data_IF_117366461771
#
_entry.id   IF_117366461771
#
_cell.length_a   1.000
_cell.length_b   1.000
_cell.length_c   1.000
_cell.angle_alpha   90.00
_cell.angle_beta   90.00
_cell.angle_gamma   90.00
#
_symmetry.space_group_name_H-M   'P 1'
#
loop_
_entity.id
_entity.type
_entity.pdbx_description
1 polymer ?
#
# COMPACT_ATOMS: atom_id res chain seq x y z
N UNK A 1 -25.17 -39.37 -15.46
CA UNK A 1 -25.13 -38.93 -14.47
C UNK A 1 -24.03 -39.52 -13.35
N UNK A 2 -23.96 -37.65 -13.03
CA UNK A 2 -22.46 -38.02 -11.47
C UNK A 2 -23.24 -36.90 -10.87
N UNK A 3 -23.84 -36.74 -9.74
CA UNK A 3 -23.95 -36.23 -8.49
C UNK A 3 -22.65 -36.18 -7.72
N UNK A 4 -21.95 -34.78 -7.67
CA UNK A 4 -21.20 -34.45 -6.52
C UNK A 4 -21.67 -33.54 -5.49
N UNK A 5 -21.95 -33.76 -4.31
CA UNK A 5 -22.19 -33.42 -3.32
C UNK A 5 -21.42 -32.17 -2.72
N UNK A 6 -21.93 -31.60 -2.03
CA UNK A 6 -21.45 -29.98 -1.79
C UNK A 6 -21.48 -29.99 -0.52
N UNK A 7 -20.20 -30.17 0.11
CA UNK A 7 -19.74 -29.81 1.32
C UNK A 7 -20.17 -28.20 1.56
N UNK A 8 -21.12 -27.47 2.48
CA UNK A 8 -21.23 -26.44 2.93
C UNK A 8 -19.74 -26.69 4.38
N UNK A 9 -19.02 -25.74 4.63
CA UNK A 9 -18.33 -25.44 5.78
C UNK A 9 -17.67 -24.15 5.74
N UNK A 10 -18.83 -23.28 6.39
CA UNK A 10 -17.68 -22.11 7.11
C UNK A 10 -19.15 -20.36 6.71
N UNK A 11 -19.25 -19.95 8.00
CA UNK A 11 -20.22 -18.99 7.65
C UNK A 11 -19.48 -17.40 6.93
N UNK A 12 -19.53 -16.95 5.92
CA UNK A 12 -18.84 -15.38 5.43
C UNK A 12 -18.19 -14.25 6.68
N UNK A 13 -17.10 -14.33 6.82
CA UNK A 13 -16.24 -13.39 8.14
C UNK A 13 -16.92 -12.43 7.30
N UNK A 14 -17.78 -11.20 7.73
CA UNK A 14 -18.19 -10.23 6.84
C UNK A 14 -16.98 -9.15 7.21
N UNK A 15 -16.06 -8.62 6.79
CA UNK A 15 -15.34 -7.88 6.72
C UNK A 15 -16.06 -6.49 6.43
N UNK A 16 -16.06 -5.42 7.63
CA UNK A 16 -16.37 -4.00 7.02
C UNK A 16 -14.92 -3.40 6.99
N UNK A 17 -14.65 -2.58 6.49
CA UNK A 17 -13.29 -1.56 7.02
C UNK A 17 -14.07 -0.22 7.55
N UNK A 18 -13.34 0.03 8.57
CA UNK A 18 -13.59 1.33 9.31
C UNK A 18 -13.49 2.85 8.44
N UNK A 19 -14.87 3.31 8.36
CA UNK A 19 -14.61 4.16 7.67
C UNK A 19 -14.12 5.63 8.00
N UNK A 20 -12.92 6.46 8.30
CA UNK A 20 -12.43 7.33 9.19
C UNK A 20 -13.11 8.39 7.89
N UNK A 21 -13.87 9.01 8.56
CA UNK A 21 -14.84 10.41 7.94
C UNK A 21 -14.14 11.55 9.14
N UNK A 22 -13.34 12.04 8.89
CA UNK A 22 -13.35 13.57 9.54
C UNK A 22 -13.64 14.61 8.55
N UNK A 23 -15.03 14.81 9.33
CA UNK A 23 -15.29 16.24 9.34
C UNK A 23 -15.63 17.52 10.91
N UNK A 24 -15.16 18.18 10.93
CA UNK A 24 -15.06 18.93 12.25
C UNK A 24 -16.43 19.77 12.32
N UNK A 25 -16.76 19.88 13.35
CA UNK A 25 -17.43 21.06 13.38
C UNK A 25 -17.34 21.69 14.77
N UNK A 26 -17.31 22.67 15.16
CA UNK A 26 -16.61 23.10 16.65
C UNK A 26 -17.83 23.77 17.79
N UNK A 27 -17.72 23.79 18.94
CA UNK A 27 -17.78 24.97 20.04
C UNK A 27 -17.30 24.88 21.06
N UNK A 28 -17.23 25.97 22.12
CA UNK A 28 -16.62 26.09 23.16
C UNK A 28 -17.39 25.69 24.41
N UNK A 29 -16.42 26.42 25.70
CA UNK A 29 -16.50 26.39 26.72
C UNK A 29 -17.24 25.04 27.52
N UNK A 30 -16.08 24.84 28.55
CA UNK A 30 -15.58 25.10 29.65
C UNK A 30 -14.71 24.44 30.69
N UNK A 31 -14.14 25.77 31.03
CA UNK A 31 -12.94 26.20 32.35
C UNK A 31 -12.89 24.81 33.71
N UNK A 32 -11.64 25.03 34.10
CA UNK A 32 -11.39 24.23 35.04
C UNK A 32 -10.07 22.64 34.89
N UNK A 33 -9.21 22.44 35.53
CA UNK A 33 -8.37 23.50 36.21
C UNK A 33 -7.40 22.90 37.14
N UNK A 34 -6.02 22.38 37.17
CA UNK A 34 -5.03 21.78 38.11
C UNK A 34 -5.32 20.62 37.86
N UNK A 35 -3.55 20.15 38.18
CA UNK A 35 -2.34 20.25 38.83
C UNK A 35 -1.52 19.13 38.33
N UNK A 36 -0.17 19.42 38.22
CA UNK A 36 1.38 18.67 38.32
C UNK A 36 1.25 17.65 38.91
N UNK A 37 1.76 16.29 37.96
CA UNK A 37 3.24 15.76 38.52
C UNK A 37 3.25 14.57 37.77
N UNK A 38 5.01 14.83 36.99
CA UNK A 38 5.62 14.04 36.07
C UNK A 38 6.02 12.49 37.31
N UNK A 39 6.04 11.41 36.63
CA UNK A 39 7.33 10.39 37.57
C UNK A 39 8.59 10.70 37.40
N UNK A 40 9.32 11.25 38.50
CA UNK A 40 10.73 11.13 38.82
C UNK A 40 11.37 9.83 38.27
N UNK A 41 12.44 9.84 37.74
CA UNK A 41 13.57 8.62 37.36
C UNK A 41 14.01 8.20 39.36
N UNK A 42 14.30 7.14 39.69
CA UNK A 42 15.03 6.55 40.57
C UNK A 42 16.05 5.89 40.08
N UNK A 43 17.13 6.83 39.54
CA UNK A 43 18.27 5.45 39.51
C UNK A 43 19.17 5.13 40.79
N UNK A 44 19.29 4.03 41.23
CA UNK A 44 19.51 3.61 42.63
C UNK A 44 21.50 3.83 42.18
N UNK A 45 22.00 5.07 42.82
CA UNK A 45 23.02 4.85 43.48
C UNK A 45 23.60 3.90 44.43
N UNK A 46 24.97 2.99 44.09
CA UNK A 46 25.35 2.57 44.67
C UNK A 46 26.06 3.39 45.59
N UNK A 47 25.97 3.61 46.69
CA UNK A 47 26.88 4.61 47.47
C UNK A 47 27.69 3.26 48.59
N UNK A 48 28.98 3.13 48.50
CA UNK A 48 29.67 2.74 49.08
C UNK A 48 30.00 3.46 50.53
N UNK A 49 30.20 3.00 51.48
CA UNK A 49 30.20 3.60 52.90
C UNK A 49 31.51 3.47 53.01
N UNK A 50 32.38 4.42 53.19
CA UNK A 50 33.41 4.97 54.01
C UNK A 50 33.09 5.03 55.74
N UNK A 51 34.05 4.14 56.09
CA UNK A 51 34.07 4.65 57.61
C UNK A 51 34.70 6.09 58.11
N UNK A 52 34.09 6.30 59.08
CA UNK A 52 34.53 8.20 59.06
C UNK A 52 34.26 8.36 60.86
N UNK A 53 35.54 7.72 61.40
CA UNK A 53 35.93 8.38 62.73
C UNK A 53 35.15 8.34 63.75
N UNK A 54 35.58 7.68 64.87
CA UNK A 54 35.21 7.63 66.41
C UNK A 54 34.95 8.37 67.05
N UNK A 55 33.89 8.67 67.73
CA UNK A 55 33.55 9.34 68.79
C UNK A 55 32.99 8.82 69.79
N UNK A 56 33.27 8.36 71.29
CA UNK A 56 33.14 7.40 72.62
C UNK A 56 31.86 8.51 73.05
N UNK A 57 30.60 8.24 73.00
CA UNK A 57 29.61 8.82 74.05
C UNK A 57 28.58 7.15 74.63
N UNK A 58 29.50 6.75 75.54
CA UNK A 58 28.82 5.57 76.41
C UNK A 58 26.88 6.55 76.61
N UNK A 59 26.52 5.67 75.57
CA UNK A 59 24.88 5.82 76.49
C UNK A 59 24.41 4.51 76.09
N UNK A 60 23.83 3.56 76.96
CA UNK A 60 23.50 2.11 76.69
C UNK A 60 22.18 2.47 76.50
N UNK A 61 22.09 2.11 75.03
CA UNK A 61 20.54 1.49 74.42
C UNK A 61 20.76 0.08 73.79
N UNK A 62 21.15 -1.10 73.94
CA UNK A 62 21.31 -2.20 73.40
C UNK A 62 20.62 -2.35 72.30
N UNK A 63 21.78 -1.92 71.09
CA UNK A 63 21.30 -2.36 69.82
C UNK A 63 21.71 -4.05 70.15
N UNK A 64 20.28 -4.30 70.12
CA UNK A 64 19.98 -6.02 69.72
C UNK A 64 20.74 -6.31 68.44
N UNK A 65 22.45 -6.57 68.58
CA UNK A 65 22.71 -6.82 67.66
C UNK A 65 22.37 -7.98 66.59
N UNK A 66 20.68 -8.16 66.07
CA UNK A 66 21.02 -9.60 65.57
C UNK A 66 22.11 -9.75 64.70
N UNK A 67 22.48 -11.17 65.35
CA UNK A 67 23.48 -11.71 64.59
C UNK A 67 23.13 -12.56 63.87
N UNK A 68 22.90 -12.27 62.24
CA UNK A 68 21.98 -12.84 60.82
C UNK A 68 23.40 -13.91 61.06
N UNK A 69 23.02 -15.33 61.33
CA UNK A 69 23.62 -16.66 61.48
C UNK A 69 24.32 -16.69 59.80
N UNK A 70 25.40 -17.21 60.37
CA UNK A 70 25.87 -17.84 58.44
C UNK A 70 24.43 -18.29 57.52
N UNK A 71 23.71 -19.21 58.35
CA UNK A 71 22.71 -19.97 57.60
C UNK A 71 21.60 -19.05 57.92
N UNK A 72 21.44 -18.08 57.89
CA UNK A 72 20.34 -17.63 57.16
C UNK A 72 20.63 -16.52 56.11
N UNK A 73 21.71 -16.45 56.47
CA UNK A 73 22.64 -15.45 54.81
C UNK A 73 22.42 -17.00 53.83
N UNK A 74 22.88 -17.90 54.21
CA UNK A 74 22.84 -19.20 53.10
C UNK A 74 21.15 -19.24 52.96
N UNK A 75 20.18 -19.60 53.70
CA UNK A 75 18.75 -19.15 53.32
C UNK A 75 18.51 -18.39 52.21
N UNK A 76 19.13 -16.51 52.75
CA UNK A 76 18.48 -15.75 51.81
C UNK A 76 18.70 -16.25 50.33
N UNK A 77 19.92 -16.39 49.98
CA UNK A 77 20.98 -16.78 49.24
C UNK A 77 20.52 -18.00 48.09
N UNK A 78 19.91 -18.47 48.79
CA UNK A 78 19.27 -20.02 48.15
C UNK A 78 17.66 -19.30 47.40
N UNK A 79 16.69 -18.91 48.63
CA UNK A 79 15.71 -18.04 48.13
C UNK A 79 15.84 -17.54 46.80
N UNK A 80 16.42 -16.44 46.99
CA UNK A 80 17.33 -15.57 45.53
C UNK A 80 17.57 -16.12 44.71
N UNK A 81 18.02 -17.37 44.57
CA UNK A 81 18.53 -18.26 43.12
C UNK A 81 17.05 -18.81 42.79
N UNK A 82 16.39 -19.55 43.63
CA UNK A 82 14.96 -20.00 43.54
C UNK A 82 14.19 -19.16 42.89
N UNK A 83 14.62 -18.08 43.14
CA UNK A 83 13.27 -16.72 42.53
C UNK A 83 13.71 -16.35 41.03
N UNK A 84 15.61 -16.35 40.63
CA UNK A 84 16.12 -16.21 39.44
C UNK A 84 15.66 -17.40 38.56
N UNK A 85 15.82 -18.28 39.34
CA UNK A 85 15.40 -19.40 38.35
C UNK A 85 13.94 -19.71 37.94
N UNK A 86 13.30 -19.64 38.57
CA UNK A 86 11.92 -19.19 38.13
C UNK A 86 11.54 -18.52 36.89
N UNK A 87 12.24 -17.28 37.63
CA UNK A 87 11.86 -15.93 36.77
C UNK A 87 12.72 -16.04 35.08
N UNK A 88 14.14 -16.85 35.37
CA UNK A 88 14.81 -17.17 33.89
C UNK A 88 13.83 -18.13 33.09
N UNK A 89 13.66 -19.55 33.97
CA UNK A 89 12.42 -20.24 33.09
C UNK A 89 11.05 -19.80 32.47
N UNK A 90 10.57 -18.69 33.18
CA UNK A 90 9.40 -17.93 32.72
C UNK A 90 9.64 -17.30 31.73
N UNK A 91 10.61 -15.97 31.90
CA UNK A 91 11.27 -15.13 30.85
C UNK A 91 11.54 -15.79 29.65
N UNK A 92 11.93 -17.80 29.70
CA UNK A 92 12.46 -17.88 28.50
C UNK A 92 11.25 -18.68 27.99
N UNK A 93 10.22 -19.21 28.74
CA UNK A 93 8.67 -19.15 27.79
C UNK A 93 8.50 -18.55 27.21
N UNK A 94 7.87 -16.93 28.18
CA UNK A 94 7.52 -16.10 27.16
C UNK A 94 8.26 -15.72 26.13
N UNK A 95 9.58 -16.14 26.29
CA UNK A 95 10.54 -15.48 24.64
C UNK A 95 10.02 -16.72 23.23
N UNK A 96 9.92 -17.91 24.00
CA UNK A 96 9.16 -19.33 23.04
C UNK A 96 7.76 -19.03 22.91
N UNK A 97 7.11 -17.99 23.43
CA UNK A 97 5.27 -18.01 23.30
C UNK A 97 5.97 -16.48 21.89
N UNK A 98 5.88 -15.76 22.40
CA UNK A 98 6.15 -14.82 21.54
C UNK A 98 6.86 -15.06 20.44
N UNK A 99 7.80 -15.56 20.02
CA UNK A 99 8.60 -16.04 18.62
C UNK A 99 7.46 -16.85 17.61
N UNK A 100 6.90 -17.51 18.68
CA UNK A 100 5.49 -18.64 17.79
C UNK A 100 4.47 -17.78 17.43
N UNK A 101 4.10 -16.92 18.48
CA UNK A 101 2.90 -15.90 18.06
C UNK A 101 3.54 -15.35 16.85
N UNK A 102 4.72 -14.57 16.37
CA UNK A 102 5.48 -13.62 15.72
C UNK A 102 5.55 -14.54 14.38
N UNK A 103 5.49 -15.69 14.33
CA UNK A 103 5.74 -16.83 12.99
C UNK A 103 4.20 -16.98 12.07
N UNK A 104 3.16 -17.21 13.35
CA UNK A 104 2.15 -17.38 13.52
C UNK A 104 1.49 -16.16 12.60
N UNK A 105 1.67 -15.04 13.02
CA UNK A 105 1.27 -13.46 12.26
C UNK A 105 1.97 -13.51 10.81
N UNK A 106 3.69 -13.88 10.72
CA UNK A 106 3.82 -13.86 9.08
C UNK A 106 2.80 -14.79 8.40
N UNK A 107 2.85 -15.95 8.87
CA UNK A 107 2.23 -16.67 8.17
C UNK A 107 0.58 -16.16 7.62
N UNK A 108 -0.31 -15.74 8.73
CA UNK A 108 -1.53 -15.54 8.71
C UNK A 108 -0.99 -14.24 7.38
N UNK A 109 -0.48 -12.96 7.68
CA UNK A 109 0.00 -12.12 7.11
C UNK A 109 0.12 -12.30 5.59
N UNK A 110 1.42 -13.93 5.07
CA UNK A 110 1.43 -14.04 3.88
C UNK A 110 0.09 -15.12 2.90
N UNK A 111 -1.06 -15.97 3.82
CA UNK A 111 -1.89 -15.73 3.67
C UNK A 111 -2.86 -15.02 2.94
N UNK A 112 -2.74 -13.76 3.84
CA UNK A 112 -4.02 -12.42 3.62
C UNK A 112 -3.20 -12.19 2.42
N UNK A 113 -1.91 -11.86 2.17
CA UNK A 113 -1.82 -11.54 0.80
C UNK A 113 -2.02 -12.22 -0.34
N UNK A 114 -1.94 -13.28 -0.23
CA UNK A 114 -2.52 -14.56 -1.02
C UNK A 114 -3.50 -14.27 -1.48
N UNK A 115 -4.71 -13.96 -0.32
CA UNK A 115 -5.82 -13.88 -1.07
C UNK A 115 -5.94 -12.72 -1.75
N UNK A 116 -5.21 -11.34 -1.10
CA UNK A 116 -5.94 -10.03 -1.88
C UNK A 116 -4.85 -10.10 -3.26
N UNK A 117 -3.86 -10.90 -3.15
CA UNK A 117 -3.79 -10.86 -4.86
C UNK A 117 -4.17 -11.48 -6.10
N UNK A 118 -5.17 -12.46 -5.47
CA UNK A 118 -6.42 -13.21 -6.11
C UNK A 118 -7.14 -12.80 -6.32
N UNK A 119 -7.57 -11.73 -5.47
CA UNK A 119 -9.17 -11.04 -5.72
C UNK A 119 -8.66 -9.77 -6.58
N UNK A 120 -7.35 -9.06 -6.49
CA UNK A 120 -7.10 -8.43 -7.43
C UNK A 120 -6.72 -8.63 -9.17
N UNK A 121 -6.60 -9.91 -8.81
CA UNK A 121 -6.27 -10.74 -10.34
C UNK A 121 -7.88 -10.94 -11.01
N UNK A 122 -9.05 -10.83 -10.53
CA UNK A 122 -10.14 -10.63 -10.80
C UNK A 122 -10.59 -9.25 -11.05
N UNK A 123 -9.82 -8.53 -10.64
CA UNK A 123 -9.98 -6.81 -11.14
C UNK A 123 -9.68 -6.63 -12.59
N UNK A 124 -8.20 -7.33 -12.35
CA UNK A 124 -7.77 -7.07 -14.18
C UNK A 124 -8.72 -8.00 -14.76
N UNK A 125 -9.22 -8.69 -14.87
CA UNK A 125 -10.15 -9.60 -15.76
C UNK A 125 -11.24 -8.99 -15.89
N UNK A 126 -11.93 -7.92 -15.06
CA UNK A 126 -12.83 -7.38 -14.88
C UNK A 126 -12.28 -6.20 -16.06
N UNK A 127 -11.25 -5.44 -15.87
CA UNK A 127 -11.34 -4.54 -16.25
C UNK A 127 -11.03 -4.57 -18.32
N UNK A 128 -10.44 -5.98 -18.56
CA UNK A 128 -10.66 -6.70 -20.09
C UNK A 128 -12.00 -6.77 -20.74
N UNK A 129 -12.60 -7.21 -19.78
CA UNK A 129 -14.37 -7.54 -20.22
C UNK A 129 -14.77 -5.97 -20.35
N UNK A 130 -14.63 -5.38 -19.52
CA UNK A 130 -15.23 -3.72 -19.41
C UNK A 130 -14.73 -3.10 -20.98
N UNK A 131 -12.99 -3.26 -21.28
CA UNK A 131 -13.33 -3.08 -23.13
C UNK A 131 -13.74 -3.60 -24.05
N UNK A 132 -13.83 -5.16 -23.89
CA UNK A 132 -14.29 -6.02 -24.45
C UNK A 132 -15.97 -5.30 -24.51
N UNK A 133 -16.80 -5.21 -23.32
CA UNK A 133 -18.28 -4.12 -23.75
C UNK A 133 -18.44 -2.99 -24.38
N UNK A 134 -17.08 -2.24 -24.52
CA UNK A 134 -16.84 -0.97 -24.90
C UNK A 134 -16.67 -0.78 -26.64
N UNK A 135 -15.70 -1.80 -26.80
CA UNK A 135 -15.50 -2.18 -28.05
C UNK A 135 -15.84 -2.99 -29.12
N UNK A 136 -16.52 -4.16 -28.59
CA UNK A 136 -16.91 -5.20 -29.22
C UNK A 136 -18.15 -5.20 -29.76
N UNK A 137 -19.36 -6.35 -30.62
CA UNK A 137 -20.59 -6.37 -30.54
C UNK A 137 -21.28 -7.21 -29.89
N UNK A 138 -21.78 -8.13 -29.42
CA UNK A 138 -22.48 -8.36 -28.19
C UNK A 138 -22.03 -9.80 -28.83
N UNK A 139 -22.23 -10.39 -30.07
CA UNK A 139 -21.84 -11.25 -30.68
C UNK A 139 -20.50 -11.88 -30.71
N UNK A 140 -19.60 -10.68 -30.93
CA UNK A 140 -18.24 -10.74 -30.62
C UNK A 140 -17.89 -11.35 -29.19
N UNK A 141 -18.29 -10.87 -28.44
CA UNK A 141 -18.26 -11.02 -26.80
C UNK A 141 -18.27 -11.92 -26.78
N UNK A 142 -20.04 -12.71 -26.79
CA UNK A 142 -19.79 -14.21 -26.97
C UNK A 142 -18.96 -15.10 -27.73
N UNK A 143 -18.56 -14.70 -28.92
CA UNK A 143 -17.75 -15.82 -29.04
C UNK A 143 -16.56 -15.42 -28.77
N UNK A 144 -15.79 -15.01 -28.18
CA UNK A 144 -14.65 -14.56 -27.33
C UNK A 144 -14.50 -15.46 -26.09
N UNK A 145 -15.61 -15.09 -25.73
CA UNK A 145 -15.76 -16.02 -23.92
C UNK A 145 -15.76 -17.17 -24.17
N UNK A 146 -16.16 -17.93 -25.55
CA UNK A 146 -16.16 -19.33 -25.77
C UNK A 146 -15.12 -20.00 -26.03
N UNK A 147 -14.57 -18.79 -26.59
CA UNK A 147 -13.37 -19.20 -26.97
C UNK A 147 -11.55 -19.42 -26.22
N UNK A 148 -11.79 -17.88 -25.99
CA UNK A 148 -10.82 -16.98 -24.68
C UNK A 148 -11.21 -18.12 -23.56
N UNK A 149 -10.75 -19.02 -22.67
CA UNK A 149 -11.03 -19.47 -21.18
C UNK A 149 -9.82 -18.70 -21.00
N UNK A 150 -9.91 -17.80 -19.97
CA UNK A 150 -8.78 -16.55 -19.17
C UNK A 150 -7.77 -17.89 -18.82
N UNK A 151 -6.34 -17.30 -18.29
CA UNK A 151 -5.11 -17.78 -18.07
C UNK A 151 -5.78 -18.90 -16.87
N UNK A 152 -5.04 -20.05 -17.23
CA UNK A 152 -5.51 -21.18 -15.81
C UNK A 152 -5.55 -20.62 -14.50
N UNK A 153 -4.45 -19.99 -14.13
CA UNK A 153 -3.78 -19.60 -12.96
C UNK A 153 -4.60 -18.41 -12.35
N UNK A 154 -5.74 -17.89 -13.48
CA UNK A 154 -6.53 -16.61 -13.01
C UNK A 154 -8.42 -17.16 -13.46
N UNK A 155 -8.23 -18.29 -13.81
CA UNK A 155 -9.73 -18.94 -13.62
C UNK A 155 -10.03 -19.22 -12.41
N UNK A 156 -9.40 -19.87 -11.72
CA UNK A 156 -9.36 -20.20 -10.06
C UNK A 156 -9.58 -19.16 -9.15
N UNK A 157 -9.28 -17.97 -9.69
CA UNK A 157 -9.53 -16.86 -8.59
C UNK A 157 -11.13 -15.65 -9.63
N UNK A 158 -11.12 -16.36 -10.71
CA UNK A 158 -12.62 -15.86 -10.94
C UNK A 158 -14.04 -16.45 -10.37
N UNK A 159 -14.15 -17.54 -10.03
CA UNK A 159 -15.24 -17.99 -9.52
C UNK A 159 -15.71 -17.50 -8.20
N UNK A 160 -14.97 -17.19 -7.39
CA UNK A 160 -15.14 -17.01 -5.70
C UNK A 160 -15.09 -15.87 -5.46
N UNK A 161 -16.08 -14.71 -6.67
CA UNK A 161 -15.84 -13.35 -6.36
C UNK A 161 -17.07 -12.70 -5.57
N UNK A 162 -16.72 -11.89 -4.55
CA UNK A 162 -17.30 -11.10 -3.37
C UNK A 162 -17.29 -9.06 -4.19
N UNK A 163 -17.85 -8.55 -4.15
CA UNK A 163 -18.69 -7.62 -4.27
C UNK A 163 -16.56 -6.67 -4.74
N UNK A 164 -15.86 -7.21 -3.47
CA UNK A 164 -14.65 -6.32 -4.02
C UNK A 164 -13.88 -6.67 -4.98
N UNK A 165 -13.70 -7.42 -5.38
CA UNK A 165 -13.60 -8.20 -6.90
C UNK A 165 -13.55 -7.37 -8.33
N UNK A 166 -14.43 -6.38 -7.95
CA UNK A 166 -14.06 -4.72 -8.58
C UNK A 166 -13.19 -3.47 -8.53
N UNK A 167 -12.45 -4.23 -7.16
CA UNK A 167 -11.28 -3.12 -7.21
C UNK A 167 -9.79 -3.63 -8.09
N UNK A 168 -9.19 -2.08 -8.61
CA UNK A 168 -7.87 -2.31 -9.51
C UNK A 168 -6.70 -2.11 -8.54
N UNK A 169 -5.77 -2.60 -9.05
CA UNK A 169 -4.70 -2.52 -8.11
C UNK A 169 -3.72 -2.54 -9.15
N UNK A 170 -2.27 -1.22 -9.13
CA UNK A 170 -1.71 -1.16 -10.08
C UNK A 170 -0.64 -2.21 -10.17
N UNK A 171 0.20 -2.69 -9.25
CA UNK A 171 0.96 -3.73 -8.45
C UNK A 171 0.74 -4.92 -9.18
N UNK A 172 -0.73 -5.91 -8.81
CA UNK A 172 -1.20 -6.65 -9.54
C UNK A 172 -1.43 -6.50 -10.74
N UNK A 173 -1.64 -5.66 -11.50
CA UNK A 173 -1.98 -5.39 -13.03
C UNK A 173 -0.71 -5.85 -13.47
N UNK A 174 0.43 -4.87 -13.08
CA UNK A 174 2.14 -5.56 -13.55
C UNK A 174 2.40 -6.95 -13.46
N UNK A 175 2.14 -7.23 -12.31
CA UNK A 175 2.53 -8.88 -12.18
C UNK A 175 1.18 -9.42 -13.60
N UNK A 176 0.24 -9.24 -13.18
CA UNK A 176 -0.46 -10.74 -14.61
C UNK A 176 -0.20 -9.93 -15.86
N UNK A 177 0.36 -8.44 -16.04
CA UNK A 177 0.80 -8.05 -17.54
C UNK A 177 2.77 -8.84 -17.60
N UNK A 178 2.58 -9.00 -16.99
CA UNK A 178 4.42 -9.86 -16.94
C UNK A 178 3.74 -11.28 -16.99
N UNK A 179 3.23 -11.67 -16.01
CA UNK A 179 2.39 -13.28 -16.78
C UNK A 179 2.06 -13.78 -18.34
N UNK A 180 1.38 -13.09 -18.39
CA UNK A 180 0.08 -12.81 -19.48
C UNK A 180 0.54 -11.36 -20.14
N UNK A 181 1.61 -11.04 -21.10
CA UNK A 181 1.48 -10.05 -21.53
C UNK A 181 0.27 -9.68 -23.07
N UNK A 182 -0.23 -10.98 -23.72
CA UNK A 182 -0.71 -10.42 -24.71
C UNK A 182 -2.53 -10.32 -24.41
N UNK A 183 -2.12 -10.70 -22.67
CA UNK A 183 -3.84 -10.29 -22.35
C UNK A 183 -4.05 -9.17 -21.49
N UNK A 184 -2.73 -8.93 -20.63
CA UNK A 184 -3.43 -8.01 -20.06
C UNK A 184 -2.42 -6.97 -19.94
N UNK A 185 -1.09 -6.68 -20.58
CA UNK A 185 -0.43 -5.32 -20.95
C UNK A 185 -1.69 -4.44 -21.29
N UNK A 186 -2.31 -4.48 -22.40
CA UNK A 186 -3.23 -3.80 -22.62
C UNK A 186 -3.71 -2.70 -21.44
N UNK A 187 -4.41 -3.47 -20.37
CA UNK A 187 -4.73 -3.12 -19.51
C UNK A 187 -4.09 -1.57 -18.79
N UNK A 188 -2.49 -2.14 -18.62
CA UNK A 188 -1.81 -0.95 -18.09
C UNK A 188 -1.95 0.49 -18.83
N UNK A 189 -1.82 0.47 -20.47
CA UNK A 189 -2.33 1.58 -21.48
C UNK A 189 -3.55 2.19 -21.48
N UNK A 190 -4.35 1.35 -20.88
CA UNK A 190 -6.47 2.14 -21.08
C UNK A 190 -5.88 2.38 -19.91
N UNK A 191 -6.03 1.59 -18.59
CA UNK A 191 -6.47 2.42 -17.03
C UNK A 191 -5.51 2.79 -16.39
N UNK A 192 -4.37 2.69 -16.96
CA UNK A 192 -3.48 3.11 -15.63
C UNK A 192 -2.79 4.19 -16.75
N UNK A 193 -2.76 4.31 -17.93
CA UNK A 193 -2.64 5.92 -18.53
C UNK A 193 -1.11 5.68 -19.13
N UNK A 194 -0.42 4.67 -19.08
CA UNK A 194 0.91 4.86 -19.61
C UNK A 194 1.22 2.66 -20.06
N UNK A 195 2.19 2.58 -20.82
CA UNK A 195 3.01 1.28 -21.01
C UNK A 195 3.91 0.85 -20.21
N UNK A 196 3.42 -0.01 -19.89
CA UNK A 196 3.95 -1.02 -18.74
C UNK A 196 5.59 -0.93 -18.74
N UNK A 197 6.55 -0.82 -19.78
CA UNK A 197 7.61 -0.45 -19.56
C UNK A 197 8.28 0.94 -18.68
N UNK A 198 7.22 1.79 -19.49
CA UNK A 198 7.43 3.45 -18.80
C UNK A 198 6.70 2.96 -17.31
N UNK A 199 6.01 2.68 -17.03
CA UNK A 199 5.36 2.80 -15.59
C UNK A 199 6.29 2.10 -14.75
N UNK A 200 7.07 0.79 -15.11
CA UNK A 200 8.09 0.46 -14.27
C UNK A 200 9.23 1.38 -14.31
N UNK A 201 9.53 2.03 -15.20
CA UNK A 201 10.44 3.26 -15.26
C UNK A 201 10.44 4.50 -14.57
N UNK A 202 9.05 4.86 -14.40
CA UNK A 202 8.97 6.24 -13.56
C UNK A 202 8.85 5.40 -12.00
N UNK A 203 8.12 4.36 -11.69
CA UNK A 203 7.96 3.70 -10.32
C UNK A 203 9.41 3.25 -9.57
N UNK A 204 10.25 2.89 -10.75
CA UNK A 204 11.48 2.95 -10.12
C UNK A 204 12.74 4.06 -9.83
N UNK A 205 11.85 5.02 -10.94
CA UNK A 205 12.78 6.34 -10.26
C UNK A 205 12.15 7.19 -9.37
N UNK A 206 10.89 6.60 -9.16
CA UNK A 206 10.48 7.71 -8.07
C UNK A 206 10.37 6.98 -6.43
N UNK A 207 11.66 6.53 -6.36
CA UNK A 207 11.98 5.29 -4.97
C UNK A 207 10.94 5.74 -3.54
N UNK A 208 11.29 7.11 -3.51
CA UNK A 208 11.22 7.96 -2.21
C UNK A 208 9.62 8.12 -2.09
N UNK A 209 9.03 8.09 -3.32
CA UNK A 209 7.54 8.24 -3.04
C UNK A 209 7.31 9.84 -3.39
N UNK A 210 7.98 10.94 -3.59
CA UNK A 210 8.27 11.91 -3.20
C UNK A 210 7.25 12.90 -4.29
N UNK A 211 7.23 12.03 -6.01
CA UNK A 211 6.47 12.32 -7.03
C UNK A 211 4.97 11.47 -7.08
N UNK A 212 4.44 10.98 -6.38
CA UNK A 212 3.27 10.28 -5.90
C UNK A 212 2.89 8.98 -7.28
N UNK A 213 4.18 9.27 -7.75
CA UNK A 213 3.60 8.08 -9.29
C UNK A 213 3.09 6.95 -9.24
N UNK A 214 2.85 6.84 -7.76
CA UNK A 214 2.46 4.98 -7.93
C UNK A 214 0.83 5.86 -7.41
N UNK A 215 0.43 6.77 -6.84
CA UNK A 215 -0.71 7.23 -6.28
C UNK A 215 -1.91 7.85 -7.19
N UNK A 216 -0.92 8.86 -8.16
CA UNK A 216 -1.58 8.93 -9.70
C UNK A 216 -1.78 8.12 -10.77
N UNK A 217 -1.39 7.03 -11.05
CA UNK A 217 -1.59 5.98 -11.48
C UNK A 217 -2.73 5.27 -11.38
N UNK A 218 -2.70 4.91 -9.72
CA UNK A 218 -3.17 3.47 -8.73
C UNK A 218 -5.08 4.77 -9.11
N UNK A 219 -5.17 5.64 -9.28
CA UNK A 219 -6.34 6.63 -8.92
C UNK A 219 -6.75 6.68 -10.33
N UNK A 220 -5.76 7.02 -11.41
CA UNK A 220 -6.45 7.15 -13.20
C UNK A 220 -6.95 5.55 -13.36
N UNK A 221 -6.27 4.47 -12.55
CA UNK A 221 -6.39 3.36 -12.36
C UNK A 221 -8.26 3.27 -11.95
N UNK A 222 -8.31 3.56 -10.30
CA UNK A 222 -9.59 3.57 -10.34
C UNK A 222 -10.69 4.28 -11.42
N UNK A 223 -10.53 5.21 -11.73
CA UNK A 223 -11.40 6.31 -12.45
C UNK A 223 -11.96 6.25 -13.53
N UNK A 224 -11.06 5.50 -14.49
CA UNK A 224 -11.31 4.80 -15.63
C UNK A 224 -11.43 3.38 -15.38
N UNK A 225 -11.40 2.74 -14.80
CA UNK A 225 -12.25 1.42 -14.20
C UNK A 225 -13.68 1.00 -14.02
N UNK A 226 -13.68 1.83 -12.51
CA UNK A 226 -15.50 1.92 -12.12
C UNK A 226 -16.11 3.58 -13.20
N UNK A 227 -15.15 3.86 -14.06
CA UNK A 227 -15.82 4.77 -15.18
C UNK A 227 -16.43 6.50 -14.89
N UNK A 228 -15.60 6.82 -14.02
CA UNK A 228 -15.97 8.13 -13.17
C UNK A 228 -15.32 9.09 -13.99
N UNK A 229 -14.21 8.55 -14.45
CA UNK A 229 -13.11 9.95 -15.46
C UNK A 229 -14.34 10.88 -16.09
N UNK A 230 -14.48 12.50 -15.70
CA UNK A 230 -14.94 13.69 -16.59
C UNK A 230 -14.58 14.79 -17.21
N UNK A 231 -13.83 15.21 -15.34
CA UNK A 231 -12.56 15.98 -15.58
C UNK A 231 -10.92 15.69 -15.36
N UNK A 232 -10.80 14.38 -15.02
CA UNK A 232 -9.84 13.93 -14.72
C UNK A 232 -8.49 13.69 -16.42
N UNK A 233 -9.06 13.61 -17.83
CA UNK A 233 -8.29 13.49 -18.50
C UNK A 233 -7.17 14.26 -19.00
N UNK A 234 -7.40 15.71 -18.65
CA UNK A 234 -6.70 16.64 -18.86
C UNK A 234 -5.38 16.55 -17.75
N UNK A 235 -6.27 17.39 -16.72
CA UNK A 235 -5.02 17.20 -15.82
C UNK A 235 -3.53 15.82 -15.50
N UNK A 236 -4.40 14.75 -15.65
CA UNK A 236 -3.73 13.34 -16.17
C UNK A 236 -2.42 13.71 -16.89
N UNK A 237 -2.95 13.75 -17.87
CA UNK A 237 -2.19 14.00 -19.61
C UNK A 237 -1.31 14.82 -19.24
N UNK A 238 -1.52 16.02 -18.89
CA UNK A 238 -0.61 16.83 -18.62
C UNK A 238 0.71 16.86 -17.10
N UNK A 239 0.02 16.63 -15.76
CA UNK A 239 0.97 15.53 -15.45
C UNK A 239 2.22 14.13 -15.87
N UNK A 240 1.27 13.02 -16.80
CA UNK A 240 2.24 12.85 -16.82
C UNK A 240 3.02 13.15 -18.45
N UNK A 241 2.64 14.38 -18.75
CA UNK A 241 3.97 14.67 -19.48
C UNK A 241 5.17 15.52 -18.73
N UNK A 242 4.44 16.10 -17.38
CA UNK A 242 5.60 16.85 -16.71
C UNK A 242 6.14 15.86 -15.94
N UNK A 243 6.01 14.44 -15.51
CA UNK A 243 6.89 13.37 -14.68
C UNK A 243 7.88 12.90 -15.32
N UNK A 244 7.36 12.76 -16.99
CA UNK A 244 8.33 12.54 -17.94
C UNK A 244 9.51 13.18 -18.53
N UNK A 245 9.39 14.61 -18.50
CA UNK A 245 10.21 15.44 -18.36
C UNK A 245 11.08 15.31 -17.51
N UNK A 246 10.53 15.84 -15.91
CA UNK A 246 11.19 15.25 -14.93
C UNK A 246 11.82 14.89 -14.88
N UNK A 247 11.46 12.93 -15.29
CA UNK A 247 12.37 12.07 -15.56
C UNK A 247 13.77 11.94 -16.16
N UNK A 248 13.15 12.66 -17.14
CA UNK A 248 14.39 12.90 -18.37
C UNK A 248 15.54 13.61 -17.62
N UNK A 249 15.28 14.88 -16.98
CA UNK A 249 16.15 16.03 -17.12
C UNK A 249 17.10 15.18 -15.73
N UNK A 250 16.87 14.67 -14.82
CA UNK A 250 17.23 14.13 -13.68
C UNK A 250 17.94 12.72 -14.24
N UNK A 251 17.47 12.00 -14.82
CA UNK A 251 18.51 10.71 -15.48
C UNK A 251 19.65 11.33 -16.28
N UNK A 252 19.51 12.16 -16.99
CA UNK A 252 20.51 12.85 -17.73
C UNK A 252 22.08 13.63 -17.09
N UNK A 253 21.19 14.17 -15.66
CA UNK A 253 22.19 14.87 -14.90
C UNK A 253 23.39 14.10 -14.41
N UNK A 254 23.20 12.58 -14.01
CA UNK A 254 23.36 11.93 -13.20
C UNK A 254 25.35 12.09 -13.30
N UNK A 255 26.25 11.30 -12.44
CA UNK A 255 27.67 11.69 -12.73
C UNK A 255 27.96 10.30 -13.92
N UNK A 256 28.34 10.65 -15.37
CA UNK A 256 28.40 9.65 -16.11
C UNK A 256 27.32 10.30 -17.80
N UNK A 257 26.66 11.11 -17.29
CA UNK A 257 25.59 11.48 -18.82
C UNK A 257 26.54 12.41 -19.37
N UNK A 258 26.55 12.50 -20.72
CA UNK A 258 26.86 13.73 -21.59
C UNK A 258 26.63 15.22 -21.00
N UNK A 259 27.45 15.92 -20.76
CA UNK A 259 27.19 17.19 -20.14
C UNK A 259 26.12 18.18 -21.22
N UNK A 260 25.12 18.46 -20.81
CA UNK A 260 24.03 19.41 -21.12
C UNK A 260 24.08 20.70 -21.35
N UNK A 261 25.62 20.54 -20.60
CA UNK A 261 25.90 22.61 -20.41
C UNK A 261 25.91 23.24 -21.51
N UNK A 262 25.23 22.87 -22.71
CA UNK A 262 24.98 23.45 -24.37
C UNK A 262 23.45 23.98 -24.70
N UNK A 263 23.15 22.90 -23.90
CA UNK A 263 21.62 22.82 -24.23
C UNK A 263 20.86 24.34 -23.09
N UNK A 264 20.69 24.42 -21.99
CA UNK A 264 19.99 25.32 -21.14
C UNK A 264 20.21 26.77 -21.28
N UNK A 265 18.94 28.11 -21.57
CA UNK A 265 19.13 28.97 -21.55
C UNK A 265 19.74 29.86 -20.58
N UNK A 266 20.93 29.96 -20.05
CA UNK A 266 21.26 30.79 -18.85
C UNK A 266 20.60 30.69 -17.36
N UNK A 267 19.98 29.62 -16.53
CA UNK A 267 20.20 29.14 -15.67
C UNK A 267 21.08 27.90 -15.40
N UNK A 268 21.53 27.50 -13.86
CA UNK A 268 22.13 26.38 -14.07
C UNK A 268 21.07 25.22 -13.62
N UNK A 269 21.58 23.95 -13.72
CA UNK A 269 21.01 22.86 -14.13
C UNK A 269 20.05 22.51 -13.01
N UNK A 270 20.39 22.90 -11.81
CA UNK A 270 19.69 22.76 -10.31
C UNK A 270 18.22 23.86 -10.55
N UNK A 271 18.30 25.07 -10.92
CA UNK A 271 17.49 25.79 -10.96
C UNK A 271 16.12 25.17 -11.89
N UNK A 272 16.74 24.75 -12.86
CA UNK A 272 15.56 24.03 -13.95
C UNK A 272 15.04 23.01 -13.53
N UNK A 273 16.14 21.93 -13.13
CA UNK A 273 15.33 21.12 -12.51
C UNK A 273 14.08 21.69 -10.96
N UNK A 274 14.52 22.05 -10.23
CA UNK A 274 12.97 22.85 -8.95
C UNK A 274 11.96 23.30 -10.01
N UNK A 275 12.47 23.96 -11.39
CA UNK A 275 10.92 24.93 -11.83
C UNK A 275 10.32 23.18 -12.29
N UNK A 276 11.32 22.47 -12.92
CA UNK A 276 10.40 21.23 -13.03
C UNK A 276 9.62 20.83 -12.04
N UNK A 277 10.22 20.32 -11.15
CA UNK A 277 9.64 19.81 -9.65
C UNK A 277 8.32 20.79 -9.37
N UNK A 278 8.73 22.03 -9.50
CA UNK A 278 7.30 22.87 -9.30
C UNK A 278 6.29 22.63 -10.15
N UNK A 279 6.48 22.56 -11.33
CA UNK A 279 5.53 22.42 -12.53
C UNK A 279 5.38 20.83 -12.33
N UNK A 280 5.81 19.71 -11.46
CA UNK A 280 4.89 18.76 -11.22
C UNK A 280 3.96 18.90 -10.23
N UNK A 281 4.05 19.66 -9.25
CA UNK A 281 3.18 19.83 -7.75
C UNK A 281 2.13 20.16 -8.58
N UNK A 282 2.43 21.75 -8.83
CA UNK A 282 1.01 21.74 -10.06
C UNK A 282 0.40 21.40 -10.64
N UNK A 283 0.76 20.52 -11.59
CA UNK A 283 -0.12 19.41 -12.25
C UNK A 283 -0.42 17.85 -11.23
N UNK A 284 0.23 17.62 -9.96
CA UNK A 284 -0.85 16.91 -8.93
C UNK A 284 -1.98 17.66 -8.02
N UNK A 285 -1.45 18.89 -7.82
CA UNK A 285 -2.79 19.47 -7.30
C UNK A 285 -3.76 19.62 -8.22
N UNK A 286 -3.58 20.06 -9.63
CA UNK A 286 -4.59 19.68 -10.51
C UNK A 286 -5.42 18.44 -10.55
N UNK A 287 -4.71 17.51 -10.47
CA UNK A 287 -5.03 16.25 -10.49
C UNK A 287 -6.19 15.73 -9.00
N UNK A 288 -5.10 16.14 -8.15
CA UNK A 288 -6.28 15.95 -6.70
C UNK A 288 -7.66 16.41 -6.79
N UNK A 289 -7.61 17.63 -7.29
CA UNK A 289 -8.79 18.55 -7.65
C UNK A 289 -10.20 17.57 -8.62
N UNK A 290 -9.47 17.61 -9.56
CA UNK A 290 -10.33 16.73 -10.51
C UNK A 290 -10.54 15.22 -10.70
N UNK A 291 -9.97 14.64 -9.96
CA UNK A 291 -9.80 13.45 -9.36
C UNK A 291 -11.17 13.65 -7.81
N UNK A 292 -10.89 14.25 -7.12
CA UNK A 292 -11.52 14.16 -5.90
C UNK A 292 -13.04 14.64 -6.63
N UNK A 293 -13.19 15.81 -7.56
CA UNK A 293 -14.04 16.10 -8.01
C UNK A 293 -15.43 15.01 -8.41
N UNK A 294 -14.53 14.32 -9.67
CA UNK A 294 -15.14 13.02 -10.19
C UNK A 294 -15.58 12.28 -9.56
N UNK A 295 -14.66 11.88 -8.34
CA UNK A 295 -14.90 10.44 -7.32
C UNK A 295 -15.80 10.78 -6.52
N UNK A 296 -16.44 12.45 -6.02
CA UNK A 296 -17.68 13.04 -5.29
C UNK A 296 -18.75 12.46 -5.88
N UNK A 297 -18.67 12.76 -7.42
CA UNK A 297 -19.68 12.76 -8.03
C UNK A 297 -20.07 10.55 -9.04
N UNK A 298 -19.10 9.92 -8.32
CA UNK A 298 -18.91 8.85 -8.51
C UNK A 298 -20.85 8.27 -8.80
N UNK A 299 -21.48 7.38 -9.70
CA UNK A 299 -22.45 6.78 -10.23
C UNK A 299 -23.32 8.21 -11.04
N UNK A 300 -23.14 9.14 -10.90
CA UNK A 300 -23.46 10.18 -11.58
C UNK A 300 -22.98 10.46 -13.28
N UNK A 301 -23.77 10.64 -14.21
CA UNK A 301 -22.85 10.90 -15.45
C UNK A 301 -22.07 9.79 -16.04
N UNK A 302 -22.25 8.38 -15.86
CA UNK A 302 -21.69 7.39 -16.51
C UNK A 302 -21.44 7.14 -18.22
N UNK A 303 -22.58 7.02 -18.24
CA UNK A 303 -22.54 7.41 -19.82
C UNK A 303 -21.78 8.61 -20.58
N UNK A 304 -22.11 9.86 -20.23
CA UNK A 304 -20.76 11.05 -20.44
C UNK A 304 -18.87 10.69 -20.03
N UNK A 305 -18.96 10.15 -18.91
CA UNK A 305 -17.64 9.41 -18.67
C UNK A 305 -17.49 8.36 -19.50
N UNK A 306 -18.24 7.50 -20.27
CA UNK A 306 -17.46 6.62 -20.72
C UNK A 306 -17.39 6.98 -21.90
N UNK A 307 -18.20 8.00 -22.91
CA UNK A 307 -17.72 9.27 -24.06
C UNK A 307 -16.55 9.41 -23.97
N UNK A 308 -16.33 10.47 -22.42
CA UNK A 308 -14.55 10.96 -22.42
C UNK A 308 -13.65 10.07 -22.13
N UNK A 309 -14.20 8.67 -21.51
CA UNK A 309 -13.07 7.68 -21.66
C UNK A 309 -12.64 7.04 -22.81
N UNK A 310 -13.96 7.01 -23.69
CA UNK A 310 -13.73 6.50 -25.24
C UNK A 310 -12.66 7.53 -26.42
N UNK A 311 -12.85 9.15 -26.40
CA UNK A 311 -12.76 9.59 -26.83
C UNK A 311 -11.18 10.09 -26.35
N UNK A 312 -10.87 9.47 -24.94
CA UNK A 312 -8.93 9.54 -24.73
C UNK A 312 -8.44 8.08 -25.39
N UNK A 313 -9.16 7.58 -25.14
CA UNK A 313 -8.43 6.33 -26.20
C UNK A 313 -8.16 6.76 -27.42
N UNK A 314 -9.35 7.25 -27.70
CA UNK A 314 -9.12 7.47 -29.34
C UNK A 314 -7.90 8.52 -29.19
N UNK A 315 -7.43 9.87 -28.84
CA UNK A 315 -6.76 10.33 -28.86
C UNK A 315 -5.02 10.06 -28.54
N UNK A 316 -5.21 8.96 -28.06
CA UNK A 316 -3.96 7.91 -27.42
C UNK A 316 -4.27 7.01 -28.71
N UNK A 317 -4.75 6.96 -29.65
CA UNK A 317 -4.27 5.84 -30.77
C UNK A 317 -4.28 4.68 -30.41
N UNK A 318 -5.07 4.10 -28.89
CA UNK A 318 -5.25 2.90 -28.49
C UNK A 318 -6.55 1.61 -29.09
N UNK A 319 -7.28 2.64 -29.49
CA UNK A 319 -8.35 1.71 -30.07
C UNK A 319 -8.33 0.38 -31.12
N UNK A 320 -7.33 0.60 -32.22
CA UNK A 320 -6.86 -0.46 -32.76
C UNK A 320 -6.28 -1.66 -32.08
N UNK A 321 -4.96 -1.00 -31.20
CA UNK A 321 -4.27 -2.22 -30.00
C UNK A 321 -5.52 -2.88 -29.13
N UNK A 322 -6.52 -2.48 -28.87
CA UNK A 322 -7.51 -3.15 -28.09
C UNK A 322 -8.47 -3.84 -28.52
N UNK A 323 -8.73 -3.67 -29.64
CA UNK A 323 -9.33 -4.45 -30.24
C UNK A 323 -8.71 -5.68 -30.90
N UNK A 324 -7.17 -5.44 -31.19
CA UNK A 324 -6.01 -6.14 -31.71
C UNK A 324 -5.83 -7.44 -30.22
N UNK A 325 -5.99 -6.43 -29.21
CA UNK A 325 -5.59 -7.73 -27.98
C UNK A 325 -6.76 -7.82 -27.88
N UNK A 326 -8.31 -7.59 -27.37
CA UNK A 326 -9.28 -8.70 -27.38
C UNK A 326 -9.57 -9.85 -28.09
N UNK A 327 -9.14 -9.52 -29.17
CA UNK A 327 -9.27 -10.86 -30.40
C UNK A 327 -8.00 -11.80 -30.51
N UNK A 328 -7.19 -11.43 -29.48
CA UNK A 328 -5.84 -12.34 -29.37
C UNK A 328 -6.19 -13.59 -29.21
N UNK A 329 -6.38 -14.57 -30.47
CA UNK A 329 -6.52 -15.70 -29.64
C UNK A 329 -8.00 -16.54 -29.91
N UNK A 330 -8.62 -15.53 -30.42
CA UNK A 330 -9.97 -15.59 -31.24
C UNK A 330 -10.23 -16.16 -32.64
N UNK A 331 -10.35 -17.11 -32.86
CA UNK A 331 -10.87 -16.92 -34.18
C UNK A 331 -12.62 -16.36 -34.43
N UNK A 332 -12.82 -14.90 -35.00
CA UNK A 332 -14.19 -14.59 -35.35
C UNK A 332 -14.63 -15.60 -36.66
N UNK A 333 -16.39 -16.30 -35.82
CA UNK A 333 -17.02 -16.89 -37.71
C UNK A 333 -17.62 -15.67 -38.44
N UNK A 334 -17.32 -16.03 -39.58
CA UNK A 334 -17.13 -14.81 -40.71
C UNK A 334 -19.10 -14.66 -40.98
#
# INVERSE_FOLDING_TARGET
MFRRTLLRSGSPIIWRPHRQGNTADGSANHSGGQDSTSPQDQTVSLLLNQPKGNTLTNHGYSHDINSITVKEMLSERESRLQKLEYNSQFCKKKLDDIQLSQQKLKDDIKILQTYRDREYAGGVVSIRNQLAQMFLRTTQIVQRKQQIANPIDIRVNVYDQNELAYDVNLSTTINQADMHPDYFDICLDTVFGAPKNHIKILLEWDKTGENQVYSILSDHGEAWHKGFANTCPAPFRDWLEAIYCLHHYESNMLPGGSSLDHMLPGGSSLEYIRMQKEGVEECFQEWNEAYTTDRSNYGKKRKECQKIITEDYRKRGLIPRIKKNLFHGVKLDK
#
